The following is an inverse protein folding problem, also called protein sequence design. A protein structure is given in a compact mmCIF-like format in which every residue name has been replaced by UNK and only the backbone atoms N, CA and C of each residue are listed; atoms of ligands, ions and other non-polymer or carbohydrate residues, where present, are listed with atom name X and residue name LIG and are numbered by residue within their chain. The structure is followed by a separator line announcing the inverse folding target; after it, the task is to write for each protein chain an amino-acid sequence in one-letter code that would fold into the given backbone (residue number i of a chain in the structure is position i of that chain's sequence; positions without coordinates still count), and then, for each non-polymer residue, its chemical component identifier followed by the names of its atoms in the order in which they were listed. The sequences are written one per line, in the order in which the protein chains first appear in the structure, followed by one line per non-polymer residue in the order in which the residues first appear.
data_IF_700795116508
#
_entry.id   IF_700795116508
#
_cell.length_a   1.000
_cell.length_b   1.000
_cell.length_c   1.000
_cell.angle_alpha   90.00
_cell.angle_beta   90.00
_cell.angle_gamma   90.00
#
_symmetry.space_group_name_H-M   'P 1'
#
loop_
_entity.id
_entity.type
_entity.pdbx_description
1 polymer ?
#
# COMPACT_ATOMS: atom_id res chain seq x y z
N UNK A 1 -25.50 0.09 -11.47
CA UNK A 1 -25.88 -0.47 -10.45
C UNK A 1 -25.90 -2.05 -9.90
N UNK A 2 -26.35 -2.29 -10.91
CA UNK A 2 -26.20 -3.90 -11.20
C UNK A 2 -25.04 -4.69 -11.35
N UNK A 3 -23.91 -4.43 -11.72
CA UNK A 3 -22.86 -4.80 -12.09
C UNK A 3 -21.85 -3.97 -10.17
N UNK A 4 -22.16 -3.92 -9.83
CA UNK A 4 -21.32 -3.72 -8.71
C UNK A 4 -22.31 -4.63 -7.16
N UNK A 5 -23.56 -4.88 -7.45
CA UNK A 5 -24.49 -5.94 -6.94
C UNK A 5 -24.14 -7.34 -7.10
N UNK A 6 -23.55 -7.73 -8.36
CA UNK A 6 -23.15 -8.73 -8.99
C UNK A 6 -21.90 -9.12 -8.24
N UNK A 7 -21.23 -8.07 -8.46
CA UNK A 7 -19.71 -8.12 -8.03
C UNK A 7 -19.43 -7.73 -6.54
N UNK A 8 -20.83 -7.75 -5.70
CA UNK A 8 -20.67 -7.31 -4.12
C UNK A 8 -19.41 -6.50 -3.78
N UNK A 9 -19.70 -5.36 -4.70
CA UNK A 9 -18.64 -3.99 -4.29
C UNK A 9 -19.21 -2.94 -3.69
N UNK A 10 -18.77 -2.82 -2.39
CA UNK A 10 -19.46 -1.47 -1.09
C UNK A 10 -18.97 -0.48 -2.06
N UNK A 11 -19.25 0.87 -1.92
CA UNK A 11 -19.28 2.12 -2.59
C UNK A 11 -20.08 2.99 -1.14
N UNK A 12 -19.12 3.40 -0.72
CA UNK A 12 -19.44 4.29 0.58
C UNK A 12 -19.62 5.53 -0.62
N UNK A 13 -20.57 6.77 0.13
CA UNK A 13 -20.94 7.89 -0.87
C UNK A 13 -19.64 8.91 -0.37
N UNK A 14 -19.37 9.58 -1.66
CA UNK A 14 -18.00 10.28 -2.28
C UNK A 14 -16.97 9.63 -2.34
N UNK A 15 -16.54 8.27 -2.71
CA UNK A 15 -15.39 7.49 -3.11
C UNK A 15 -16.14 7.60 -4.61
N UNK A 16 -14.51 7.89 -5.64
CA UNK A 16 -14.41 7.95 -6.39
C UNK A 16 -13.75 6.96 -7.50
N UNK A 17 -14.08 6.57 -8.26
CA UNK A 17 -13.17 5.49 -9.14
C UNK A 17 -13.92 5.89 -10.72
N UNK A 18 -12.61 6.47 -11.09
CA UNK A 18 -12.28 6.94 -12.36
C UNK A 18 -12.69 5.86 -13.55
N UNK A 19 -13.34 6.35 -14.68
CA UNK A 19 -13.97 5.16 -15.90
C UNK A 19 -12.21 5.36 -16.26
N UNK A 20 -12.44 3.52 -16.77
CA UNK A 20 -11.03 2.51 -17.20
C UNK A 20 -10.38 2.64 -15.95
N UNK A 21 -10.74 2.24 -14.52
CA UNK A 21 -10.11 2.04 -13.24
C UNK A 21 -10.46 0.17 -12.98
N UNK A 22 -10.48 -0.63 -12.68
CA UNK A 22 -10.57 -1.81 -12.54
C UNK A 22 -11.12 -2.03 -10.64
N UNK A 23 -12.17 -2.19 -10.29
CA UNK A 23 -12.38 -2.61 -8.76
C UNK A 23 -13.00 -4.22 -9.22
N UNK A 24 -12.77 -5.20 -8.57
CA UNK A 24 -12.55 -6.46 -8.48
C UNK A 24 -13.51 -7.11 -7.81
N UNK A 25 -14.23 -7.86 -7.57
CA UNK A 25 -15.77 -8.15 -6.35
C UNK A 25 -15.20 -8.32 -4.95
N UNK A 26 -16.05 -8.28 -4.36
CA UNK A 26 -15.75 -7.86 -2.86
C UNK A 26 -14.74 -6.43 -2.34
N UNK A 27 -14.51 -6.20 -3.32
CA UNK A 27 -13.65 -5.22 -2.76
C UNK A 27 -14.76 -3.56 -2.03
N UNK A 28 -14.06 -3.10 -1.10
CA UNK A 28 -14.72 -1.82 -0.54
C UNK A 28 -14.29 -0.34 -0.37
N UNK A 29 -14.61 0.59 -1.19
CA UNK A 29 -13.93 1.73 -1.57
C UNK A 29 -15.11 2.74 -0.42
N UNK A 30 -14.25 2.82 0.82
CA UNK A 30 -14.39 4.29 1.77
C UNK A 30 -14.89 5.40 0.53
N UNK A 31 -14.76 6.91 1.02
CA UNK A 31 -14.46 7.60 0.71
C UNK A 31 -13.09 8.05 0.15
N UNK A 32 -12.97 7.73 -0.90
CA UNK A 32 -11.32 7.64 -1.55
C UNK A 32 -11.14 7.49 -2.91
N UNK A 33 -10.17 7.84 -3.38
CA UNK A 33 -9.77 7.81 -4.92
C UNK A 33 -9.36 7.37 -5.78
N UNK A 34 -9.55 6.06 -6.73
CA UNK A 34 -9.14 5.62 -8.01
C UNK A 34 -9.00 6.22 -8.71
N UNK A 35 -7.97 5.60 -9.89
CA UNK A 35 -7.54 6.54 -10.52
C UNK A 35 -7.32 5.68 -12.40
N UNK A 36 -7.84 6.52 -13.45
CA UNK A 36 -7.64 5.77 -14.45
C UNK A 36 -6.38 4.41 -14.61
N UNK A 37 -6.56 3.80 -15.20
CA UNK A 37 -5.83 2.61 -15.69
C UNK A 37 -5.47 1.81 -13.75
N UNK A 38 -5.49 2.26 -13.21
CA UNK A 38 -5.68 1.67 -11.81
C UNK A 38 -6.49 0.11 -11.48
N UNK A 39 -6.09 -0.67 -10.90
CA UNK A 39 -6.74 -2.12 -10.64
C UNK A 39 -6.36 -2.07 -9.45
N UNK A 40 -7.81 -2.66 -8.75
CA UNK A 40 -7.89 -3.19 -7.09
C UNK A 40 -8.20 -3.86 -7.31
N UNK A 41 -7.45 -5.27 -6.34
CA UNK A 41 -8.20 -6.64 -6.83
C UNK A 41 -8.84 -6.91 -5.65
N UNK A 42 -9.84 -8.27 -5.58
CA UNK A 42 -10.46 -8.92 -4.90
C UNK A 42 -10.42 -8.77 -3.36
N UNK A 43 -10.91 -8.28 -3.01
CA UNK A 43 -11.72 -8.47 -1.21
C UNK A 43 -10.67 -7.54 -0.44
N UNK A 44 -10.17 -6.45 -1.34
CA UNK A 44 -9.17 -5.38 -1.09
C UNK A 44 -9.83 -4.46 -0.56
N UNK A 45 -9.49 -3.62 0.59
CA UNK A 45 -10.30 -2.28 1.38
C UNK A 45 -9.34 -0.94 0.83
N UNK A 46 -10.21 -0.17 0.05
CA UNK A 46 -9.27 1.83 0.01
C UNK A 46 -10.02 2.34 1.06
N UNK A 47 -9.58 2.16 2.18
CA UNK A 47 -9.96 2.97 3.10
C UNK A 47 -10.15 4.89 3.21
N UNK A 48 -10.34 5.48 3.72
CA UNK A 48 -10.58 6.82 4.34
C UNK A 48 -9.67 7.72 3.77
N UNK A 49 -9.86 8.99 2.93
CA UNK A 49 -8.99 9.26 2.01
C UNK A 49 -7.69 8.54 1.34
N UNK A 50 -7.81 7.47 1.38
CA UNK A 50 -6.98 6.82 0.37
C UNK A 50 -7.03 7.07 -0.54
N UNK A 51 -5.80 7.36 -1.58
CA UNK A 51 -5.83 7.33 -3.33
C UNK A 51 -4.51 6.26 -3.82
N UNK A 52 -5.41 5.91 -5.00
CA UNK A 52 -4.82 4.81 -5.71
C UNK A 52 -4.53 5.39 -7.41
N UNK A 53 -3.22 5.89 -7.20
CA UNK A 53 -3.11 6.66 -8.28
C UNK A 53 -3.22 6.10 -9.78
N UNK A 54 -3.00 7.04 -11.12
CA UNK A 54 -2.67 6.09 -12.47
C UNK A 54 -2.11 4.99 -12.46
N UNK A 55 -2.71 4.01 -12.93
CA UNK A 55 -1.98 2.66 -13.30
C UNK A 55 -1.51 1.66 -12.41
N UNK A 56 -1.33 2.04 -11.17
CA UNK A 56 -0.60 1.58 -9.72
C UNK A 56 -2.03 -0.19 -9.63
N UNK A 57 -1.08 -0.97 -9.18
CA UNK A 57 -1.62 -1.82 -8.85
C UNK A 57 -1.48 -2.46 -8.02
N UNK A 58 -3.06 -2.83 -7.31
CA UNK A 58 -3.30 -3.34 -5.93
C UNK A 58 -3.49 -4.70 -6.01
N UNK A 59 -3.11 -5.32 -5.44
CA UNK A 59 -3.66 -7.07 -5.31
C UNK A 59 -4.73 -7.78 -4.41
N UNK A 60 -4.96 -8.78 -4.05
CA UNK A 60 -6.51 -9.35 -3.42
C UNK A 60 -5.85 -9.12 -1.87
N UNK A 61 -6.83 -8.95 -1.58
CA UNK A 61 -6.75 -8.81 0.56
C UNK A 61 -5.91 -8.10 0.80
N UNK A 62 -6.14 -6.59 0.16
CA UNK A 62 -4.81 -6.17 0.31
C UNK A 62 -6.19 -4.69 1.52
N UNK A 63 -5.48 -4.14 2.49
CA UNK A 63 -5.67 -2.93 3.46
C UNK A 63 -5.01 -1.24 2.68
N UNK A 64 -5.38 -0.78 2.19
CA UNK A 64 -4.88 0.27 2.23
C UNK A 64 -5.65 1.86 3.46
N UNK A 65 -4.66 1.77 4.31
CA UNK A 65 -5.42 2.35 5.34
C UNK A 65 -5.96 3.68 4.89
N UNK A 66 -6.73 4.60 6.17
CA UNK A 66 -6.79 5.89 5.97
C UNK A 66 -5.76 7.12 5.36
N UNK A 67 -5.78 7.72 4.59
CA UNK A 67 -5.09 8.58 4.07
C UNK A 67 -3.84 8.14 3.43
N UNK A 68 -3.77 6.64 3.09
CA UNK A 68 -2.72 6.09 2.46
C UNK A 68 -2.63 7.15 0.71
N UNK A 69 -1.03 7.06 0.49
CA UNK A 69 -0.93 7.64 -1.08
C UNK A 69 -0.20 6.30 -1.94
N UNK A 70 -1.03 5.91 -2.80
CA UNK A 70 -0.49 5.04 -3.61
C UNK A 70 -0.23 5.89 -5.13
N UNK A 71 1.45 5.73 -5.35
CA UNK A 71 1.75 7.09 -6.33
C UNK A 71 0.83 6.03 -7.42
N UNK A 72 0.73 7.27 -8.63
CA UNK A 72 1.23 6.68 -10.16
C UNK A 72 2.01 7.04 -11.07
N UNK A 73 1.57 6.51 -12.18
CA UNK A 73 2.73 6.97 -13.56
C UNK A 73 3.04 8.26 -14.00
N UNK A 74 2.12 9.36 -13.78
CA UNK A 74 2.57 10.61 -14.19
C UNK A 74 2.53 11.23 -12.95
N UNK A 75 3.65 12.76 -13.17
CA UNK A 75 3.47 13.48 -12.63
C UNK A 75 4.53 13.62 -11.73
N UNK A 76 5.76 12.60 -11.61
CA UNK A 76 6.81 12.70 -12.77
C UNK A 76 6.10 11.18 -12.98
N UNK A 77 6.75 11.41 -14.34
CA UNK A 77 6.18 9.56 -15.93
C UNK A 77 7.09 9.03 -14.83
N UNK A 78 6.82 7.83 -14.81
CA UNK A 78 7.01 6.31 -14.68
C UNK A 78 6.80 5.39 -15.61
N UNK A 79 8.33 4.72 -16.07
CA UNK A 79 8.40 3.58 -16.48
C UNK A 79 7.40 2.43 -16.22
N UNK A 80 7.46 2.49 -14.67
CA UNK A 80 6.32 1.10 -14.35
C UNK A 80 5.42 1.47 -13.42
N UNK A 81 4.28 0.85 -12.76
CA UNK A 81 3.19 1.17 -12.22
C UNK A 81 3.92 0.89 -10.39
N UNK A 82 3.20 1.44 -9.64
CA UNK A 82 3.59 1.03 -8.07
C UNK A 82 2.84 -0.40 -8.43
N UNK A 83 3.09 -1.08 -7.34
CA UNK A 83 2.73 -2.39 -7.27
C UNK A 83 2.75 -2.64 -5.94
N UNK A 84 1.35 -3.07 -5.08
CA UNK A 84 1.27 -4.10 -4.07
C UNK A 84 0.25 -5.09 -4.44
N UNK A 85 0.98 -6.08 -3.72
CA UNK A 85 1.09 -7.45 -3.91
C UNK A 85 0.21 -7.79 -2.80
N UNK A 86 -1.10 -8.83 -3.16
CA UNK A 86 -1.95 -9.52 -1.96
C UNK A 86 -1.47 -9.22 -0.84
N UNK A 87 -2.45 -9.80 0.03
CA UNK A 87 -2.13 -9.95 1.22
C UNK A 87 -1.63 -8.75 1.90
N UNK A 88 -1.41 -7.28 1.84
CA UNK A 88 -0.39 -6.56 2.19
C UNK A 88 -1.17 -5.54 3.19
N UNK A 89 -0.87 -4.83 4.15
CA UNK A 89 -1.30 -4.24 4.76
C UNK A 89 -0.44 -2.74 5.05
N UNK A 90 -1.03 -1.64 4.46
CA UNK A 90 -0.56 0.07 4.33
C UNK A 90 -1.15 0.63 5.31
N UNK A 91 -0.17 1.13 6.25
CA UNK A 91 -0.50 1.97 7.15
C UNK A 91 -0.96 3.18 7.25
N UNK A 92 -1.99 3.72 8.13
CA UNK A 92 -2.40 5.19 7.78
C UNK A 92 -1.06 6.00 7.21
N UNK A 93 -1.56 7.14 6.51
CA UNK A 93 -0.36 7.86 6.02
C UNK A 93 0.60 7.70 5.21
N UNK A 94 0.99 6.53 4.65
CA UNK A 94 1.79 6.08 4.15
C UNK A 94 1.69 6.25 2.90
N UNK A 95 2.53 6.72 2.49
CA UNK A 95 3.09 6.88 0.41
C UNK A 95 3.42 5.50 0.01
N UNK A 96 3.35 4.96 -0.87
CA UNK A 96 4.26 3.90 -1.67
C UNK A 96 4.05 4.61 -3.10
N UNK A 97 4.92 4.98 -3.83
CA UNK A 97 5.22 5.88 -5.35
C UNK A 97 6.36 5.65 -5.68
N UNK A 98 6.32 5.76 -7.25
CA UNK A 98 7.81 5.55 -8.16
C UNK A 98 8.03 4.39 -8.36
N UNK A 99 6.99 3.50 -9.19
CA UNK A 99 6.76 2.35 -9.14
C UNK A 99 7.41 1.02 -8.18
N UNK A 100 7.76 1.70 -6.89
CA UNK A 100 8.25 0.52 -5.83
C UNK A 100 7.10 -0.12 -5.76
N UNK A 101 7.80 -1.94 -5.61
CA UNK A 101 7.04 -2.81 -5.36
C UNK A 101 6.76 -3.32 -4.06
N UNK A 102 5.85 -3.57 -3.40
CA UNK A 102 5.80 -4.32 -1.99
C UNK A 102 5.46 -5.48 -2.41
N UNK A 103 5.95 -6.41 -2.11
CA UNK A 103 5.51 -7.95 -1.92
C UNK A 103 4.65 -8.59 -1.04
N UNK A 104 3.60 -9.85 -1.40
CA UNK A 104 2.74 -9.88 -0.76
C UNK A 104 3.45 -10.26 0.62
N UNK A 105 2.21 -10.64 1.71
CA UNK A 105 1.89 -10.47 2.94
C UNK A 105 2.96 -9.86 3.79
N UNK A 106 3.30 -8.12 3.33
CA UNK A 106 3.74 -7.20 4.08
C UNK A 106 2.96 -6.33 4.63
N UNK A 107 3.65 -5.92 5.68
CA UNK A 107 3.18 -4.89 6.53
C UNK A 107 4.16 -3.25 6.78
N UNK A 108 3.11 -2.87 6.13
CA UNK A 108 3.75 -0.96 6.29
C UNK A 108 3.12 -0.61 7.39
N UNK A 109 4.16 -0.03 8.25
CA UNK A 109 3.33 0.68 9.34
C UNK A 109 2.74 2.32 9.06
N UNK A 110 2.07 2.79 10.16
CA UNK A 110 1.38 3.82 9.96
C UNK A 110 2.85 5.38 9.49
N UNK A 111 2.88 5.94 8.64
CA UNK A 111 3.86 7.13 8.40
C UNK A 111 5.52 7.08 7.62
N UNK A 112 4.85 5.78 6.59
CA UNK A 112 6.05 5.59 6.00
C UNK A 112 6.18 5.75 4.43
N UNK A 113 6.85 6.18 3.97
CA UNK A 113 7.28 7.07 3.01
C UNK A 113 8.12 6.36 1.95
N UNK A 114 7.81 5.73 1.12
CA UNK A 114 8.96 4.96 -0.04
C UNK A 114 8.39 5.06 -1.67
N UNK A 115 9.85 5.97 -1.92
CA UNK A 115 9.83 6.08 -3.37
C UNK A 115 11.43 5.39 -3.73
N UNK A 116 11.21 5.35 -4.94
CA UNK A 116 12.24 4.89 -6.02
C UNK A 116 13.83 4.76 -5.02
N UNK A 117 13.94 6.45 -4.53
CA UNK A 117 15.29 6.60 -3.70
C UNK A 117 15.41 6.01 -2.65
N UNK A 118 14.10 6.07 -1.52
CA UNK A 118 14.04 5.72 -0.11
C UNK A 118 15.22 4.71 0.00
N UNK A 119 16.05 4.56 1.09
CA UNK A 119 16.64 3.42 1.46
C UNK A 119 15.97 2.59 2.50
N UNK A 120 15.58 1.32 1.65
CA UNK A 120 15.09 0.39 2.52
C UNK A 120 15.88 -0.78 3.33
N UNK A 121 16.33 0.03 4.50
CA UNK A 121 17.49 -1.08 5.53
C UNK A 121 16.58 -2.33 6.33
N UNK A 122 17.32 -2.96 6.10
CA UNK A 122 16.80 -4.56 6.59
C UNK A 122 17.56 -4.79 7.82
N UNK A 123 17.13 -5.10 9.04
CA UNK A 123 18.02 -5.12 10.28
C UNK A 123 18.32 -6.03 10.45
N UNK A 124 17.83 -7.07 10.02
CA UNK A 124 18.28 -8.88 10.07
C UNK A 124 19.88 -8.60 9.56
N UNK A 125 19.43 -8.43 8.10
CA UNK A 125 20.89 -8.69 7.24
C UNK A 125 21.82 -7.81 7.04
N UNK A 126 21.76 -6.24 7.58
CA UNK A 126 22.39 -4.87 7.95
C UNK A 126 22.62 -4.41 6.44
N UNK A 127 21.23 -4.78 5.44
CA UNK A 127 21.58 -4.38 4.32
C UNK A 127 20.37 -3.61 3.86
N UNK A 128 20.88 -2.71 2.42
CA UNK A 128 20.38 -1.42 2.15
C UNK A 128 19.66 -2.04 1.09
N UNK A 129 18.71 -1.82 0.58
CA UNK A 129 18.15 -1.97 -1.00
C UNK A 129 16.89 -0.83 -1.07
N UNK A 130 16.48 -0.55 -2.85
CA UNK A 130 15.73 0.32 -3.50
C UNK A 130 14.59 -0.23 -4.07
N UNK A 131 13.20 0.79 -4.16
CA UNK A 131 12.57 0.30 -5.08
C UNK A 131 11.83 -1.35 -4.76
N UNK A 132 11.80 -2.04 -4.03
CA UNK A 132 11.24 -3.11 -3.41
C UNK A 132 10.97 -3.28 -1.80
N UNK A 133 9.89 -3.69 -1.60
CA UNK A 133 9.87 -4.50 -0.40
C UNK A 133 10.07 -5.68 -0.16
N UNK A 134 10.66 -6.51 0.53
CA UNK A 134 10.57 -8.01 0.01
C UNK A 134 9.06 -8.47 1.13
N UNK A 135 9.29 -10.07 0.46
CA UNK A 135 7.85 -10.86 0.86
C UNK A 135 7.73 -10.81 2.22
N UNK A 136 6.80 -10.58 3.20
CA UNK A 136 6.43 -11.00 4.78
C UNK A 136 7.24 -9.90 5.33
N UNK A 137 7.74 -8.14 4.78
CA UNK A 137 8.56 -7.63 5.76
C UNK A 137 7.83 -6.64 6.42
N UNK A 138 8.15 -6.90 7.70
CA UNK A 138 7.24 -5.88 8.42
C UNK A 138 8.09 -4.37 8.62
N UNK A 139 7.81 -3.42 8.25
CA UNK A 139 8.29 -2.14 7.52
C UNK A 139 8.10 -1.25 8.73
N UNK A 140 8.61 -0.06 9.56
CA UNK A 140 8.38 1.29 10.14
C UNK A 140 9.49 2.36 9.27
N UNK A 141 9.33 3.16 9.88
CA UNK A 141 9.92 4.63 9.30
C UNK A 141 11.08 4.54 10.44
N UNK A 142 12.19 5.32 9.76
CA UNK A 142 13.69 5.43 10.86
C UNK A 142 14.54 6.05 9.91
N UNK A 143 15.76 6.19 10.60
CA UNK A 143 17.11 6.78 10.03
C UNK A 143 18.43 6.65 9.91
N UNK A 144 19.33 6.90 9.25
CA UNK A 144 20.72 6.35 9.09
C UNK A 144 21.47 7.73 8.67
N UNK A 145 22.46 7.47 9.42
CA UNK A 145 23.28 8.78 9.34
C UNK A 145 23.72 8.88 8.22
N UNK A 146 23.51 9.78 7.52
CA UNK A 146 24.43 10.93 6.67
C UNK A 146 26.46 9.94 6.15
N UNK A 147 26.67 9.99 5.22
CA UNK A 147 27.52 9.50 5.07
C UNK A 147 28.81 10.52 5.90
N UNK A 148 28.64 11.87 5.93
CA UNK A 148 29.58 12.66 7.11
C UNK A 148 29.55 12.88 8.16
N UNK A 149 28.10 12.14 8.91
CA UNK A 149 27.75 11.52 10.16
C UNK A 149 27.22 13.09 10.76
N UNK A 150 26.70 14.11 9.66
CA UNK A 150 26.36 15.56 9.78
C UNK A 150 24.67 15.59 10.54
N UNK A 151 23.74 14.73 10.01
CA UNK A 151 22.51 14.31 9.94
C UNK A 151 21.95 12.74 10.05
N UNK A 152 20.76 13.03 10.06
CA UNK A 152 20.04 11.39 10.23
C UNK A 152 19.25 11.91 8.85
N UNK A 153 19.10 10.72 7.99
CA UNK A 153 18.13 10.63 6.56
C UNK A 153 17.66 9.81 7.03
N UNK A 154 16.07 10.06 6.71
CA UNK A 154 14.60 9.01 6.20
C UNK A 154 15.24 7.61 5.59
N UNK A 155 15.09 7.50 6.20
CA UNK A 155 14.74 5.76 5.55
C UNK A 155 13.39 4.69 5.96
N UNK A 156 13.23 3.62 5.43
CA UNK A 156 12.52 2.66 5.60
C UNK A 156 13.22 1.45 5.92
N UNK A 157 12.85 1.02 7.40
CA UNK A 157 13.24 -0.02 8.21
C UNK A 157 12.58 -1.22 7.96
N UNK A 158 12.71 -2.59 7.57
CA UNK A 158 12.49 -3.96 7.77
C UNK A 158 13.14 -4.27 9.65
N UNK A 159 11.71 -4.27 10.32
CA UNK A 159 12.40 -4.66 11.55
C UNK A 159 12.09 -6.07 11.85
N UNK A 160 11.34 -6.76 11.27
CA UNK A 160 11.05 -8.31 10.91
C UNK A 160 10.60 -8.67 10.04
N UNK A 161 10.19 -10.25 10.21
CA UNK A 161 9.15 -10.62 9.01
C UNK A 161 7.89 -10.91 9.81
N UNK A 162 6.65 -10.94 9.23
CA UNK A 162 5.40 -11.40 9.74
C UNK A 162 5.17 -12.59 10.55
N UNK A 163 5.25 -12.35 11.60
CA UNK A 163 4.47 -12.98 12.00
C UNK A 163 3.15 -13.94 12.89
N UNK A 164 2.56 -14.47 13.34
CA UNK A 164 0.98 -14.63 13.81
C UNK A 164 0.43 -13.83 14.64
N UNK A 165 1.34 -12.91 15.62
CA UNK A 165 1.14 -11.68 16.59
C UNK A 165 1.25 -10.64 15.84
N UNK A 166 1.38 -10.61 14.42
CA UNK A 166 1.43 -9.37 13.17
C UNK A 166 0.24 -9.59 12.80
N UNK A 167 -0.36 -10.83 11.74
CA UNK A 167 -1.31 -11.01 11.27
C UNK A 167 -2.60 -10.56 12.49
N UNK A 168 -2.30 -10.92 13.60
CA UNK A 168 -3.48 -11.11 14.63
C UNK A 168 -3.92 -10.10 14.93
N UNK A 169 -2.69 -8.86 14.71
CA UNK A 169 -3.36 -7.29 14.77
C UNK A 169 -3.78 -6.83 13.25
N UNK A 170 -3.58 -7.50 12.55
CA UNK A 170 -3.77 -7.02 10.95
C UNK A 170 -5.07 -7.53 10.96
N UNK A 171 -5.51 -8.84 11.22
CA UNK A 171 -6.51 -9.64 11.13
C UNK A 171 -8.19 -9.26 11.84
N UNK A 172 -7.83 -8.37 12.92
CA UNK A 172 -8.72 -7.29 13.44
C UNK A 172 -9.63 -6.42 12.80
N UNK A 173 -9.21 -6.09 11.42
CA UNK A 173 -10.11 -6.05 11.00
C UNK A 173 -10.78 -6.28 9.56
N UNK A 174 -10.24 -8.03 9.45
CA UNK A 174 -11.22 -9.28 8.78
C UNK A 174 -12.70 -9.08 9.44
N UNK A 175 -12.76 -8.93 10.92
CA UNK A 175 -14.00 -9.21 11.64
C UNK A 175 -15.16 -8.20 11.39
N UNK A 176 -14.40 -6.68 11.52
CA UNK A 176 -15.09 -6.02 11.30
C UNK A 176 -15.46 -5.35 9.87
N UNK A 177 -15.30 -6.66 8.91
CA UNK A 177 -15.83 -6.63 7.67
C UNK A 177 -17.13 -7.54 7.13
N UNK A 178 -17.41 -8.08 8.39
CA UNK A 178 -18.45 -9.17 8.26
C UNK A 178 -19.67 -8.71 9.03
N UNK A 179 -19.10 -7.80 10.01
CA UNK A 179 -20.13 -7.15 10.56
C UNK A 179 -21.33 -6.12 9.50
#
# INVERSE_FOLDING_TARGET
EDYLKEKNIRIVPQAIARHGSFVDKNVVLMPSFVNIGAYVGEGTMVDTWATVGSCAQIGANVHLSGGVGIGGVLEPLQASPTIIEDNCFIGARSEVVEGVIVRRNSVISMGVFIGKSTKIYDRETQSVSYGEVPEGSVVVSGSLPSKDGTCNLYCAVIVKKVDAKTLSKVGINELLREA
#
